data_IF_111398178362
#
_entry.id   IF_111398178362
#
_cell.length_a   1.000
_cell.length_b   1.000
_cell.length_c   1.000
_cell.angle_alpha   90.00
_cell.angle_beta   90.00
_cell.angle_gamma   90.00
#
_symmetry.space_group_name_H-M   'P 1'
#
loop_
_entity.id
_entity.type
_entity.pdbx_description
1 polymer ?
#
# COMPACT_ATOMS: atom_id res chain seq x y z
N UNK A 1 -8.31 25.39 5.11
CA UNK A 1 -6.69 25.41 4.26
C UNK A 1 -5.47 26.12 5.08
N UNK A 2 -5.23 25.28 5.70
CA UNK A 2 -3.59 25.40 6.46
C UNK A 2 -2.88 25.23 5.03
N UNK A 3 -2.18 26.56 4.96
CA UNK A 3 -1.09 26.33 3.64
C UNK A 3 0.23 26.02 5.01
N UNK A 4 0.67 25.03 4.80
CA UNK A 4 2.26 24.63 5.53
C UNK A 4 2.93 24.94 5.26
N UNK A 5 3.91 25.88 5.49
CA UNK A 5 4.73 26.95 5.09
C UNK A 5 6.06 26.24 5.34
N UNK A 6 6.17 25.32 4.27
CA UNK A 6 7.72 24.64 4.32
C UNK A 6 8.87 25.80 4.41
N UNK A 7 9.28 26.19 5.71
CA UNK A 7 10.89 26.50 6.10
C UNK A 7 11.64 25.83 5.15
N UNK A 8 11.95 26.22 4.35
CA UNK A 8 13.35 25.75 3.50
C UNK A 8 14.53 26.42 4.20
N UNK A 9 14.80 26.06 5.38
CA UNK A 9 16.18 26.11 5.76
C UNK A 9 17.33 26.07 4.87
N UNK A 10 17.41 26.83 4.23
CA UNK A 10 18.85 26.43 3.09
C UNK A 10 19.91 26.94 3.69
N UNK A 11 20.13 26.36 5.07
CA UNK A 11 21.40 26.92 5.71
C UNK A 11 22.50 26.67 5.20
N UNK A 12 23.70 27.61 4.80
CA UNK A 12 24.83 27.30 3.81
C UNK A 12 25.73 26.75 5.07
N UNK A 13 25.84 25.02 4.17
CA UNK A 13 26.52 24.13 5.03
C UNK A 13 27.91 23.59 3.56
N UNK A 14 28.18 24.82 2.70
CA UNK A 14 29.19 24.99 1.78
C UNK A 14 30.59 25.20 2.72
N UNK A 15 31.77 23.99 2.77
CA UNK A 15 32.45 23.64 3.10
C UNK A 15 33.60 22.75 3.43
N UNK A 16 32.76 21.26 3.94
CA UNK A 16 33.34 19.89 3.68
C UNK A 16 33.15 19.31 2.85
N UNK A 17 33.93 20.12 1.45
CA UNK A 17 34.27 19.63 0.22
C UNK A 17 34.84 18.12 -0.06
N UNK A 18 35.43 17.97 1.08
CA UNK A 18 36.27 16.56 0.68
C UNK A 18 35.96 15.71 1.41
N UNK A 19 35.11 14.58 1.14
CA UNK A 19 34.77 13.15 0.68
C UNK A 19 33.15 12.93 1.49
N UNK A 20 32.78 12.13 1.55
CA UNK A 20 31.93 11.46 0.27
C UNK A 20 30.74 10.94 0.55
N UNK A 21 29.45 11.76 0.77
CA UNK A 21 28.03 11.35 1.06
C UNK A 21 26.89 11.74 -0.06
N UNK A 22 26.92 12.36 -1.28
CA UNK A 22 26.51 12.99 -1.51
C UNK A 22 25.25 12.54 -1.92
N UNK A 23 24.76 10.84 -1.85
CA UNK A 23 23.45 11.22 -2.36
C UNK A 23 22.70 10.25 -0.99
N UNK A 24 23.61 9.64 0.64
CA UNK A 24 22.81 9.10 1.17
C UNK A 24 21.62 9.62 1.63
N UNK A 25 21.68 10.78 1.70
CA UNK A 25 19.96 11.28 2.29
C UNK A 25 18.91 10.97 1.82
N UNK A 26 19.33 11.18 0.25
CA UNK A 26 18.95 10.97 -1.42
C UNK A 26 18.24 9.09 -1.26
N UNK A 27 19.14 8.34 -0.60
CA UNK A 27 18.90 7.69 -0.96
C UNK A 27 17.93 6.95 0.33
N UNK A 28 18.36 7.37 1.28
CA UNK A 28 17.72 6.98 2.27
C UNK A 28 15.71 7.32 2.63
N UNK A 29 15.88 9.17 1.73
CA UNK A 29 14.42 9.14 1.52
C UNK A 29 13.70 8.41 0.45
N UNK A 30 14.66 8.02 -0.72
CA UNK A 30 14.03 6.97 -1.69
C UNK A 30 13.41 5.88 -1.14
N UNK A 31 14.12 5.18 0.01
CA UNK A 31 14.00 3.90 0.29
C UNK A 31 12.90 4.14 1.36
N UNK A 32 12.51 5.12 2.18
CA UNK A 32 11.41 5.74 2.38
C UNK A 32 10.05 5.28 2.43
N UNK A 33 10.18 5.98 0.84
CA UNK A 33 9.05 6.30 0.33
C UNK A 33 8.77 4.99 -0.59
N UNK A 34 9.80 4.16 -1.13
CA UNK A 34 9.60 2.67 -1.22
C UNK A 34 8.68 1.57 -0.10
N UNK A 35 9.52 1.87 1.17
CA UNK A 35 8.73 1.41 2.32
C UNK A 35 7.45 2.19 2.47
N UNK A 36 6.96 3.00 2.04
CA UNK A 36 5.85 3.34 2.23
C UNK A 36 4.84 3.14 1.23
N UNK A 37 5.12 3.06 -0.12
CA UNK A 37 4.57 2.33 -1.27
C UNK A 37 4.13 0.71 -0.89
N UNK A 38 5.74 -0.16 -0.19
CA UNK A 38 4.93 -1.59 -0.04
C UNK A 38 4.15 -1.85 1.00
N UNK A 39 4.42 -0.90 2.13
CA UNK A 39 2.94 -0.81 3.41
C UNK A 39 1.97 -0.37 2.59
N UNK A 40 1.47 0.65 2.11
CA UNK A 40 0.14 1.31 1.15
C UNK A 40 -0.26 -0.28 0.46
N UNK A 41 0.66 -0.61 -0.41
CA UNK A 41 -0.17 -1.95 -1.10
C UNK A 41 -0.21 -2.86 -0.05
N UNK A 42 0.36 -3.19 1.12
CA UNK A 42 -0.10 -4.59 1.79
C UNK A 42 -1.42 -3.51 3.07
N UNK A 43 -1.08 -2.66 3.38
CA UNK A 43 -2.56 -2.00 4.10
C UNK A 43 -3.63 -2.63 3.05
N UNK A 44 -3.32 -2.24 1.98
CA UNK A 44 -4.44 -2.08 0.70
C UNK A 44 -5.03 -3.65 -0.06
N UNK A 45 -4.29 -4.28 0.46
CA UNK A 45 -4.62 -5.72 0.08
C UNK A 45 -5.23 -6.15 1.64
N UNK A 46 -5.04 -5.84 1.99
CA UNK A 46 -5.31 -6.52 3.65
C UNK A 46 -7.06 -5.73 3.86
N UNK A 47 -7.07 -4.63 3.90
CA UNK A 47 -8.38 -3.46 3.95
C UNK A 47 -9.40 -4.20 3.05
N UNK A 48 -8.91 -4.68 1.27
CA UNK A 48 -9.98 -5.32 0.59
C UNK A 48 -10.31 -6.72 1.44
N UNK A 49 -9.29 -7.41 1.89
CA UNK A 49 -9.25 -8.88 2.36
C UNK A 49 -10.89 -8.88 3.47
N UNK A 50 -10.53 -8.06 4.24
CA UNK A 50 -11.72 -7.99 5.33
C UNK A 50 -12.85 -7.60 4.72
N UNK A 51 -12.88 -6.33 4.04
CA UNK A 51 -14.22 -5.86 3.45
C UNK A 51 -14.68 -6.88 2.68
N UNK A 52 -13.87 -7.66 2.17
CA UNK A 52 -14.34 -8.51 1.65
C UNK A 52 -15.43 -10.12 2.07
N UNK A 53 -14.28 -10.71 3.40
CA UNK A 53 -15.06 -11.62 4.45
C UNK A 53 -16.22 -11.12 4.85
N UNK A 54 -16.19 -9.74 5.16
CA UNK A 54 -17.31 -9.02 6.15
C UNK A 54 -18.40 -9.25 4.92
N UNK A 55 -18.26 -9.03 3.67
CA UNK A 55 -19.55 -8.58 2.95
C UNK A 55 -20.35 -10.33 2.66
N UNK A 56 -18.88 -11.44 2.39
CA UNK A 56 -19.33 -12.93 2.26
C UNK A 56 -20.47 -13.09 3.40
N UNK A 57 -19.73 -12.71 4.99
CA UNK A 57 -20.56 -13.32 6.40
C UNK A 57 -21.39 -12.47 6.02
N UNK A 58 -21.77 -11.01 5.80
CA UNK A 58 -23.27 -10.64 5.71
C UNK A 58 -23.92 -11.37 4.60
N UNK A 59 -23.41 -11.92 3.70
CA UNK A 59 -24.58 -12.13 2.27
C UNK A 59 -24.91 -13.72 3.14
N UNK A 60 -23.99 -14.07 3.67
CA UNK A 60 -24.49 -15.72 4.38
C UNK A 60 -25.18 -15.48 5.86
N UNK A 61 -25.16 -14.95 6.39
CA UNK A 61 -26.15 -14.60 7.99
C UNK A 61 -27.73 -14.07 7.25
N UNK A 62 -27.90 -13.07 6.21
CA UNK A 62 -28.93 -12.66 5.11
C UNK A 62 -29.63 -13.81 4.47
N UNK A 63 -28.95 -14.96 4.19
CA UNK A 63 -29.52 -16.03 3.88
C UNK A 63 -29.64 -17.18 4.94
N UNK A 64 -28.87 -17.14 6.14
CA UNK A 64 -29.37 -17.72 7.31
C UNK A 64 -30.78 -17.01 8.45
N UNK A 65 -31.23 -15.62 7.74
CA UNK A 65 -32.38 -15.34 8.48
C UNK A 65 -33.97 -15.98 7.70
N UNK A 66 -33.35 -16.59 6.66
CA UNK A 66 -34.55 -18.01 6.02
C UNK A 66 -34.61 -18.96 6.73
N UNK A 67 -35.06 -18.84 8.10
CA UNK A 67 -35.61 -19.66 8.81
C UNK A 67 -36.90 -19.59 8.42
N UNK A 68 -37.12 -20.02 6.89
CA UNK A 68 -38.85 -20.19 6.58
C UNK A 68 -39.08 -21.57 7.12
N UNK A 69 -40.12 -21.17 7.90
CA UNK A 69 -41.35 -22.48 8.88
C UNK A 69 -41.63 -23.22 7.94
N UNK A 70 -41.39 -24.45 7.70
CA UNK A 70 -41.91 -25.89 7.12
C UNK A 70 -43.17 -25.30 6.74
N UNK A 71 -43.90 -25.53 5.91
CA UNK A 71 -45.34 -25.32 5.05
C UNK A 71 -45.93 -26.23 6.00
N UNK A 72 -47.09 -25.71 7.21
CA UNK A 72 -47.74 -26.46 7.88
C UNK A 72 -47.48 -26.30 9.24
N UNK A 73 -46.48 -25.65 9.40
CA UNK A 73 -45.82 -24.97 10.92
C UNK A 73 -46.43 -23.85 11.73
N UNK A 74 -47.09 -22.96 10.79
CA UNK A 74 -48.25 -21.84 11.10
C UNK A 74 -49.71 -21.90 11.02
N UNK A 75 -49.98 -23.04 10.66
CA UNK A 75 -51.47 -23.83 10.73
C UNK A 75 -51.52 -24.42 11.75
N UNK A 76 -52.61 -23.56 12.72
CA UNK A 76 -53.25 -24.56 14.30
C UNK A 76 -54.34 -25.54 13.65
N UNK A 77 -54.66 -26.36 14.39
CA UNK A 77 -55.88 -27.54 13.84
C UNK A 77 -57.22 -26.65 14.52
N UNK A 78 -58.13 -27.16 13.99
CA UNK A 78 -59.36 -26.53 14.42
C UNK A 78 -59.83 -26.32 15.28
N UNK A 79 -58.78 -26.87 16.57
CA UNK A 79 -59.30 -26.54 18.15
C UNK A 79 -58.82 -26.18 18.65
N UNK A 80 -57.47 -25.01 17.38
CA UNK A 80 -56.57 -24.36 18.43
C UNK A 80 -55.43 -24.61 18.55
N UNK A 81 -55.08 -25.89 18.08
CA UNK A 81 -53.77 -26.40 18.90
C UNK A 81 -52.63 -26.58 18.02
N UNK A 82 -51.58 -25.80 18.29
CA UNK A 82 -50.31 -26.33 17.10
C UNK A 82 -50.30 -28.13 16.72
N UNK A 83 -49.87 -27.89 15.32
CA UNK A 83 -49.74 -29.29 14.99
C UNK A 83 -48.68 -29.76 15.75
N UNK A 84 -49.13 -31.25 16.18
CA UNK A 84 -47.79 -31.93 16.58
C UNK A 84 -46.71 -32.34 15.63
N UNK A 85 -45.81 -31.15 15.42
CA UNK A 85 -44.73 -31.67 14.56
C UNK A 85 -43.64 -32.90 14.49
N UNK A 86 -43.48 -33.15 13.83
CA UNK A 86 -41.99 -34.55 14.26
C UNK A 86 -40.92 -33.68 14.44
N UNK A 87 -40.33 -34.41 15.76
CA UNK A 87 -38.80 -34.05 16.31
C UNK A 87 -38.07 -33.20 14.62
N UNK A 88 -37.93 -32.09 15.29
CA UNK A 88 -37.33 -30.95 14.42
C UNK A 88 -35.73 -31.59 14.46
N UNK A 89 -35.51 -31.75 13.25
CA UNK A 89 -33.69 -32.21 13.01
C UNK A 89 -33.17 -31.30 12.76
N UNK A 90 -32.27 -29.84 14.03
CA UNK A 90 -31.03 -29.48 13.44
C UNK A 90 -30.70 -29.53 12.19
N UNK A 91 -30.83 -29.23 10.97
CA UNK A 91 -29.99 -29.40 9.23
C UNK A 91 -28.42 -29.06 10.01
N UNK A 92 -27.31 -29.27 10.46
CA UNK A 92 -26.25 -28.41 10.27
C UNK A 92 -26.10 -27.51 8.95
N UNK A 93 -26.66 -26.64 9.11
CA UNK A 93 -26.75 -25.36 7.97
C UNK A 93 -24.70 -25.43 7.32
N UNK A 94 -25.03 -25.57 6.05
CA UNK A 94 -23.55 -25.47 5.43
C UNK A 94 -22.19 -25.61 6.00
N UNK A 95 -21.17 -26.02 5.53
CA UNK A 95 -19.68 -25.73 5.28
C UNK A 95 -19.79 -23.97 5.37
N UNK A 96 -18.99 -23.71 6.34
CA UNK A 96 -18.31 -22.42 6.32
C UNK A 96 -17.57 -22.28 5.46
N UNK A 97 -17.49 -22.54 4.14
CA UNK A 97 -16.75 -21.58 3.08
C UNK A 97 -15.81 -20.81 3.50
N UNK A 98 -14.27 -21.22 3.64
CA UNK A 98 -13.69 -19.72 3.47
C UNK A 98 -13.79 -18.86 2.23
N UNK A 99 -13.92 -17.63 2.60
CA UNK A 99 -13.93 -16.47 1.42
C UNK A 99 -13.53 -16.75 0.22
N UNK A 100 -14.21 -17.35 -0.68
CA UNK A 100 -13.31 -17.10 -2.61
C UNK A 100 -12.89 -16.12 -2.41
N UNK A 101 -11.28 -15.64 -3.05
CA UNK A 101 -10.17 -14.79 -3.44
C UNK A 101 -10.92 -14.21 -4.47
N UNK A 102 -10.91 -13.30 -4.55
CA UNK A 102 -11.64 -12.06 -5.31
C UNK A 102 -10.47 -12.42 -6.68
N UNK A 103 -11.02 -11.90 -7.90
CA UNK A 103 -9.64 -11.25 -9.17
C UNK A 103 -8.62 -10.26 -8.44
N UNK A 104 -9.25 -9.57 -7.62
CA UNK A 104 -8.43 -8.34 -7.31
C UNK A 104 -7.34 -8.96 -5.96
N UNK A 105 -8.14 -9.97 -5.04
CA UNK A 105 -6.86 -10.54 -4.24
C UNK A 105 -6.17 -11.26 -4.60
N UNK A 106 -6.51 -11.99 -5.85
CA UNK A 106 -5.13 -13.10 -6.52
C UNK A 106 -4.28 -12.35 -7.50
N UNK A 107 -4.57 -11.28 -8.02
CA UNK A 107 -3.81 -10.18 -8.67
C UNK A 107 -2.79 -9.69 -7.82
N UNK A 108 -3.09 -8.66 -6.48
CA UNK A 108 -2.12 -8.47 -5.53
C UNK A 108 -1.25 -9.34 -5.01
N UNK A 109 -2.19 -10.69 -4.83
CA UNK A 109 -0.93 -11.47 -3.69
C UNK A 109 -0.02 -12.35 -5.03
N UNK A 110 -0.37 -12.06 -6.14
CA UNK A 110 0.64 -12.67 -7.10
C UNK A 110 1.86 -11.75 -7.63
N UNK A 111 1.79 -10.44 -6.88
CA UNK A 111 2.53 -9.28 -7.21
C UNK A 111 3.09 -9.10 -5.76
N UNK A 112 3.26 -9.88 -4.61
CA UNK A 112 4.18 -9.33 -3.47
C UNK A 112 5.34 -9.60 -3.27
N UNK A 113 5.55 -11.01 -4.85
CA UNK A 113 7.25 -11.16 -4.46
C UNK A 113 7.88 -9.90 -4.98
N UNK A 114 7.30 -9.17 -5.92
CA UNK A 114 7.72 -7.92 -6.65
C UNK A 114 7.97 -6.94 -5.54
N UNK A 115 7.15 -6.66 -5.10
CA UNK A 115 7.25 -5.70 -4.20
C UNK A 115 7.99 -5.63 -2.72
N UNK A 116 8.47 -7.43 -2.26
CA UNK A 116 9.34 -7.97 -1.34
C UNK A 116 10.53 -7.69 -2.18
N UNK A 117 10.94 -8.06 -3.25
CA UNK A 117 12.28 -7.74 -4.49
C UNK A 117 12.31 -6.68 -4.03
N UNK A 118 11.78 -5.69 -4.77
CA UNK A 118 11.76 -4.15 -4.43
C UNK A 118 12.15 -3.35 -2.97
N UNK A 119 11.24 -4.01 -1.77
CA UNK A 119 12.00 -3.74 -0.41
C UNK A 119 13.36 -4.98 -0.35
N UNK A 120 14.07 -5.35 -0.66
CA UNK A 120 14.85 -5.86 -0.41
C UNK A 120 16.01 -5.44 -1.22
N UNK A 121 15.94 -4.76 -2.20
CA UNK A 121 16.47 -4.10 -3.01
C UNK A 121 16.98 -2.60 -2.36
N UNK A 122 16.21 -1.74 -1.81
CA UNK A 122 15.97 -0.51 -1.23
C UNK A 122 17.14 -0.63 -0.07
N UNK A 123 16.42 -1.76 0.44
CA UNK A 123 17.29 -2.07 2.42
C UNK A 123 19.25 -2.19 1.84
N UNK A 124 19.00 -3.04 0.45
CA UNK A 124 20.23 -3.19 0.54
C UNK A 124 21.34 -2.04 -0.55
N UNK A 125 20.71 -0.96 -0.98
CA UNK A 125 21.08 0.43 -1.62
C UNK A 125 21.24 1.35 -0.41
N UNK A 126 20.25 1.09 0.50
CA UNK A 126 21.16 2.13 2.26
C UNK A 126 21.94 1.14 2.81
N UNK A 127 22.19 -0.06 2.59
CA UNK A 127 22.97 -0.67 3.18
C UNK A 127 24.67 0.06 2.78
N UNK A 128 24.42 0.23 1.25
CA UNK A 128 26.61 0.48 0.43
C UNK A 128 26.07 1.61 1.02
N UNK A 129 25.12 2.25 0.51
CA UNK A 129 25.56 4.07 1.17
C UNK A 129 25.56 4.40 2.28
N UNK A 130 25.43 3.34 3.44
CA UNK A 130 25.94 3.86 4.60
C UNK A 130 27.18 3.13 4.77
N UNK A 131 27.06 1.51 5.33
CA UNK A 131 28.36 0.91 5.51
C UNK A 131 29.56 2.17 6.34
N UNK A 132 30.35 1.24 7.16
CA UNK A 132 31.45 2.42 8.01
C UNK A 132 32.81 2.02 7.32
N UNK A 133 32.84 0.43 7.16
CA UNK A 133 34.46 -0.21 6.42
C UNK A 133 34.16 -0.86 5.72
N UNK A 134 35.82 -1.64 5.07
CA UNK A 134 35.67 -2.39 3.57
C UNK A 134 34.65 -3.43 4.46
N UNK A 135 34.71 -4.04 5.36
CA UNK A 135 34.12 -5.28 5.89
C UNK A 135 32.63 -5.05 5.69
N UNK A 136 32.09 -3.95 6.27
CA UNK A 136 30.38 -4.00 6.44
C UNK A 136 30.33 -3.54 4.61
N UNK A 137 31.24 -2.63 3.45
CA UNK A 137 31.03 -2.37 2.32
C UNK A 137 30.79 -3.86 1.46
N UNK A 138 31.83 -4.66 1.37
CA UNK A 138 31.58 -5.71 1.09
C UNK A 138 30.53 -6.52 1.64
N UNK A 139 29.81 -6.86 2.77
CA UNK A 139 28.75 -7.58 3.05
C UNK A 139 27.44 -6.46 2.21
N UNK A 140 27.49 -5.21 2.38
CA UNK A 140 26.29 -4.62 2.12
C UNK A 140 26.63 -5.25 -0.13
N UNK A 141 27.28 -5.27 -0.79
CA UNK A 141 27.77 -5.14 -2.07
C UNK A 141 27.39 -6.87 -2.79
N UNK A 142 27.57 -7.97 -1.61
CA UNK A 142 27.30 -8.97 -1.36
C UNK A 142 25.93 -8.87 -1.45
N UNK A 143 25.13 -8.70 -0.61
CA UNK A 143 23.70 -8.35 -0.43
C UNK A 143 22.47 -7.33 -1.30
N UNK A 144 23.55 -6.81 -1.86
CA UNK A 144 22.86 -5.46 -2.81
C UNK A 144 23.06 -6.09 -4.42
N UNK A 145 24.13 -7.09 -4.82
CA UNK A 145 23.96 -7.37 -5.82
C UNK A 145 22.86 -8.73 -5.93
N UNK A 146 22.54 -9.54 -4.72
CA UNK A 146 21.90 -10.47 -4.67
C UNK A 146 20.31 -10.36 -4.86
N UNK A 147 19.92 -8.73 -4.29
CA UNK A 147 19.06 -8.02 -3.81
C UNK A 147 18.22 -7.26 -5.41
N UNK A 148 19.38 -7.26 -6.42
CA UNK A 148 19.36 -6.36 -7.79
C UNK A 148 19.15 -7.64 -8.55
N UNK A 149 19.56 -9.20 -8.49
CA UNK A 149 18.95 -9.96 -9.04
C UNK A 149 17.89 -10.68 -8.90
N UNK A 150 17.51 -10.79 -7.82
CA UNK A 150 16.60 -10.95 -6.84
C UNK A 150 14.82 -10.31 -8.08
N UNK A 151 15.34 -9.41 -8.19
CA UNK A 151 14.57 -7.75 -8.35
C UNK A 151 13.96 -8.18 -9.78
N UNK A 152 15.28 -8.18 -10.73
CA UNK A 152 15.26 -8.44 -11.83
C UNK A 152 14.70 -9.70 -12.43
N UNK A 153 14.95 -10.84 -11.37
CA UNK A 153 14.20 -11.95 -12.00
C UNK A 153 12.43 -12.23 -11.51
N UNK A 154 12.47 -11.15 -10.60
CA UNK A 154 11.00 -10.59 -10.44
C UNK A 154 10.39 -10.05 -11.13
N UNK A 155 10.65 -9.09 -11.38
CA UNK A 155 10.36 -8.63 -13.11
C UNK A 155 10.26 -9.08 -14.33
N UNK A 156 11.26 -10.03 -14.81
CA UNK A 156 11.29 -11.19 -15.73
C UNK A 156 10.33 -12.09 -15.48
N UNK A 157 9.42 -12.43 -14.44
CA UNK A 157 8.71 -13.27 -14.51
C UNK A 157 7.26 -12.58 -14.83
N UNK A 158 7.17 -11.44 -14.52
CA UNK A 158 5.91 -10.29 -14.54
C UNK A 158 6.02 -10.14 -16.42
N UNK A 159 7.44 -9.96 -16.84
CA UNK A 159 7.17 -9.23 -18.56
C UNK A 159 8.16 -9.90 -18.85
N UNK A 160 8.03 -11.32 -19.16
CA UNK A 160 9.20 -12.46 -19.93
C UNK A 160 9.63 -11.86 -21.20
N UNK A 161 9.50 -10.75 -22.22
CA UNK A 161 9.90 -9.92 -22.97
C UNK A 161 10.66 -8.55 -23.15
N UNK A 162 10.98 -8.32 -21.54
CA UNK A 162 11.93 -7.75 -20.87
C UNK A 162 13.27 -8.16 -20.87
N UNK A 163 14.17 -7.72 -21.73
CA UNK A 163 15.80 -8.44 -22.02
C UNK A 163 16.00 -8.58 -20.26
N UNK A 164 16.47 -9.79 -19.82
CA UNK A 164 17.19 -9.67 -18.45
C UNK A 164 18.57 -9.26 -18.79
N UNK A 165 18.33 -8.31 -17.72
CA UNK A 165 19.52 -6.98 -17.30
C UNK A 165 20.94 -8.76 -17.04
N UNK A 166 21.39 -8.72 -17.59
CA UNK A 166 23.11 -9.96 -17.03
C UNK A 166 23.04 -9.15 -16.25
N UNK A 167 22.87 -8.94 -15.18
CA UNK A 167 23.95 -8.47 -13.34
C UNK A 167 24.94 -9.08 -13.55
N UNK A 168 25.93 -8.94 -14.60
CA UNK A 168 26.97 -9.76 -14.61
C UNK A 168 27.91 -9.58 -13.52
N UNK A 169 28.25 -10.56 -12.71
CA UNK A 169 28.92 -10.87 -12.04
C UNK A 169 29.87 -10.04 -11.39
N UNK A 170 30.49 -8.78 -11.79
CA UNK A 170 31.50 -8.31 -11.70
C UNK A 170 31.70 -7.21 -10.25
N UNK A 171 30.45 -6.43 -9.95
CA UNK A 171 30.58 -5.93 -8.84
C UNK A 171 31.87 -6.51 -7.70
N UNK A 172 32.21 -7.53 -7.63
CA UNK A 172 33.12 -8.67 -6.90
C UNK A 172 34.55 -8.17 -7.43
N UNK A 173 34.72 -7.84 -8.83
CA UNK A 173 35.71 -7.81 -9.46
C UNK A 173 36.54 -6.36 -9.02
N UNK A 174 35.34 -5.54 -8.67
CA UNK A 174 35.49 -3.58 -8.65
C UNK A 174 36.48 -3.73 -7.28
N UNK A 175 36.34 -4.83 -6.29
CA UNK A 175 37.31 -4.88 -4.58
C UNK A 175 38.49 -5.32 -4.93
N UNK A 176 38.79 -5.83 -5.60
CA UNK A 176 39.91 -7.04 -6.14
C UNK A 176 41.29 -6.51 -6.23
N UNK A 177 41.15 -5.10 -6.98
CA UNK A 177 42.64 -4.63 -7.17
C UNK A 177 43.12 -3.37 -6.22
N UNK A 178 44.36 -3.83 -5.50
CA UNK A 178 45.28 -3.25 -4.32
C UNK A 178 45.93 -1.56 -4.72
N UNK A 179 44.65 -0.66 -4.91
CA UNK A 179 44.50 0.33 -4.62
C UNK A 179 44.26 0.87 -3.49
N UNK A 180 44.35 1.65 -2.60
CA UNK A 180 43.73 1.88 -1.53
C UNK A 180 42.71 3.16 -1.59
N UNK A 181 41.84 2.57 -2.60
CA UNK A 181 40.60 3.92 -2.75
C UNK A 181 40.11 4.08 -1.67
N UNK A 182 39.91 5.38 -1.03
CA UNK A 182 38.89 5.66 -0.22
C UNK A 182 37.22 4.94 -0.27
N UNK A 183 36.94 4.41 0.81
CA UNK A 183 35.99 3.25 1.01
C UNK A 183 34.83 3.66 -0.12
N UNK A 184 34.41 5.38 0.00
CA UNK A 184 33.46 6.14 -0.62
C UNK A 184 33.81 6.15 -2.06
N UNK A 185 34.72 5.75 -2.88
CA UNK A 185 34.84 5.39 -4.47
C UNK A 185 34.72 3.84 -4.63
N UNK A 186 34.37 3.25 -3.68
CA UNK A 186 34.18 1.36 -3.92
C UNK A 186 33.01 1.92 -3.53
N UNK A 187 32.56 2.28 -2.72
CA UNK A 187 30.83 2.70 -2.16
C UNK A 187 29.92 3.19 -4.12
N UNK A 188 30.73 4.36 -4.07
CA UNK A 188 30.02 5.21 -5.70
C UNK A 188 30.18 4.31 -6.37
N UNK A 189 31.03 3.38 -7.04
CA UNK A 189 31.37 2.20 -8.34
C UNK A 189 30.66 1.02 -8.15
N UNK A 190 30.03 0.82 -6.76
CA UNK A 190 29.11 -0.29 -6.69
C UNK A 190 27.85 0.27 -6.80
N UNK A 191 27.52 1.53 -6.30
CA UNK A 191 26.43 2.03 -6.90
C UNK A 191 26.06 2.42 -8.24
N UNK A 192 26.84 3.11 -8.35
CA UNK A 192 26.92 3.23 -10.15
C UNK A 192 26.73 1.81 -10.80
N UNK A 193 27.41 1.00 -11.03
CA UNK A 193 27.19 -0.30 -11.40
C UNK A 193 25.68 -0.73 -11.63
N UNK A 194 25.38 -1.13 -10.10
CA UNK A 194 24.26 -2.29 -9.77
C UNK A 194 23.09 -0.85 -10.07
N UNK A 195 23.04 -0.01 -9.24
CA UNK A 195 21.82 1.39 -10.08
C UNK A 195 21.35 1.30 -11.44
N UNK A 196 22.64 1.49 -11.87
CA UNK A 196 22.25 1.35 -13.40
C UNK A 196 21.28 0.29 -13.99
N UNK A 197 22.57 -0.41 -13.61
CA UNK A 197 22.26 -1.89 -14.17
C UNK A 197 20.21 -2.26 -14.24
N UNK A 198 19.66 -2.27 -13.12
CA UNK A 198 18.32 -1.95 -12.14
C UNK A 198 17.67 -1.51 -13.15
N UNK A 199 18.02 -0.42 -13.57
CA UNK A 199 17.06 0.96 -14.12
C UNK A 199 15.62 0.81 -14.79
N UNK A 200 15.93 -0.23 -15.73
CA UNK A 200 15.01 -0.97 -16.27
C UNK A 200 13.95 -1.89 -16.01
N UNK A 201 14.76 -2.38 -15.24
CA UNK A 201 13.27 -3.48 -14.17
C UNK A 201 12.59 -2.11 -13.49
N UNK A 202 13.30 -1.09 -13.01
CA UNK A 202 12.52 0.03 -11.60
C UNK A 202 11.27 0.40 -13.44
N UNK A 203 11.48 0.89 -14.32
CA UNK A 203 10.27 1.38 -15.30
C UNK A 203 9.21 0.60 -15.66
N UNK A 204 10.03 -0.76 -15.87
CA UNK A 204 8.50 -2.19 -15.29
C UNK A 204 7.82 -2.34 -14.39
N UNK A 205 8.56 -2.45 -13.19
CA UNK A 205 8.10 -2.38 -12.03
C UNK A 205 6.94 -0.86 -12.14
N UNK A 206 7.33 0.24 -11.87
CA UNK A 206 6.81 1.31 -12.18
C UNK A 206 4.98 0.59 -12.79
N UNK A 207 4.96 0.05 -13.52
CA UNK A 207 3.63 -0.03 -14.39
C UNK A 207 2.77 -1.59 -13.53
N UNK A 208 3.61 -2.05 -12.91
CA UNK A 208 2.97 -3.38 -11.51
C UNK A 208 2.78 -2.52 -10.63
N UNK A 209 3.46 -1.19 -9.88
CA UNK A 209 2.33 -0.41 -8.98
C UNK A 209 1.40 0.09 -8.89
N UNK A 210 1.41 1.16 -10.51
CA UNK A 210 1.11 1.71 -10.81
C UNK A 210 -0.17 0.96 -10.80
N UNK A 211 -0.47 -0.19 -11.29
CA UNK A 211 -1.91 -1.68 -11.50
C UNK A 211 -2.29 -1.33 -10.03
N UNK A 212 -1.48 -2.57 -9.54
CA UNK A 212 -1.80 -2.72 -7.91
C UNK A 212 -2.45 -1.21 -7.10
N UNK A 213 -1.95 -0.51 -7.11
CA UNK A 213 -2.65 1.24 -6.42
C UNK A 213 -3.69 1.59 -6.97
N UNK A 214 -3.64 1.46 -8.61
CA UNK A 214 -5.16 1.54 -9.03
C UNK A 214 -6.37 0.40 -8.63
N UNK A 215 -5.93 -0.44 -8.34
CA UNK A 215 -6.80 -2.06 -8.02
C UNK A 215 -7.19 -1.54 -6.57
N UNK A 216 -6.40 -1.33 -5.22
CA UNK A 216 -6.91 -0.54 -4.55
C UNK A 216 -7.61 0.85 -4.11
N UNK A 217 -7.00 1.47 -4.94
CA UNK A 217 -7.94 2.45 -4.63
C UNK A 217 -9.11 2.75 -5.68
N UNK A 218 -9.71 1.57 -6.70
CA UNK A 218 -10.46 1.52 -7.16
C UNK A 218 -11.52 1.09 -6.08
N UNK A 219 -11.44 -0.36 -5.49
CA UNK A 219 -11.90 -1.04 -4.84
C UNK A 219 -12.56 -0.36 -3.20
N UNK A 220 -11.10 0.90 -2.74
CA UNK A 220 -11.90 1.86 -1.60
C UNK A 220 -12.43 2.94 -2.39
N UNK A 221 -12.44 3.43 -3.88
CA UNK A 221 -13.55 4.69 -3.63
C UNK A 221 -14.96 3.39 -3.87
N UNK A 222 -15.31 2.49 -4.37
CA UNK A 222 -16.34 1.54 -4.35
C UNK A 222 -17.01 1.43 -3.13
N UNK A 223 -16.21 1.54 -2.21
CA UNK A 223 -16.83 0.86 -0.76
C UNK A 223 -17.28 2.44 0.00
N UNK A 224 -16.17 3.50 -0.57
CA UNK A 224 -16.94 4.44 0.57
C UNK A 224 -18.24 5.05 -0.57
N UNK A 225 -18.14 5.01 -1.25
CA UNK A 225 -19.53 5.78 -2.17
C UNK A 225 -20.62 4.46 -1.65
N UNK A 226 -20.14 3.37 -1.76
CA UNK A 226 -21.45 2.31 -1.40
C UNK A 226 -21.87 2.78 0.43
N UNK A 227 -21.19 2.85 1.05
CA UNK A 227 -21.41 3.78 2.75
C UNK A 227 -21.66 4.41 2.83
N UNK A 228 -21.27 5.75 1.68
CA UNK A 228 -21.62 7.05 1.76
C UNK A 228 -23.45 7.14 1.66
N UNK A 229 -23.90 6.54 0.49
CA UNK A 229 -24.85 6.32 -0.21
C UNK A 229 -25.82 5.92 0.79
N UNK A 230 -25.90 4.29 1.67
CA UNK A 230 -26.42 4.03 2.88
C UNK A 230 -26.49 4.73 4.20
N UNK A 231 -25.31 6.03 4.36
CA UNK A 231 -25.30 6.95 5.35
C UNK A 231 -26.30 8.04 4.78
N UNK A 232 -26.07 8.59 3.82
CA UNK A 232 -27.47 9.12 3.23
C UNK A 232 -28.42 9.21 3.19
N UNK A 233 -29.05 7.76 3.01
CA UNK A 233 -29.92 7.52 2.95
C UNK A 233 -31.03 7.36 4.53
N UNK A 234 -29.96 6.38 5.23
CA UNK A 234 -30.41 6.53 7.02
C UNK A 234 -30.09 8.16 7.46
N UNK A 235 -29.70 8.70 7.41
CA UNK A 235 -29.87 10.62 7.54
C UNK A 235 -30.77 10.55 7.19
N UNK A 236 -31.45 11.32 5.76
CA UNK A 236 -32.84 11.67 5.32
C UNK A 236 -34.13 10.91 6.14
N UNK A 237 -33.75 9.63 6.00
CA UNK A 237 -35.10 8.82 6.64
C UNK A 237 -34.91 9.18 8.42
N UNK A 238 -34.07 9.78 8.86
CA UNK A 238 -33.95 9.83 10.68
C UNK A 238 -34.35 11.35 10.59
N UNK A 239 -34.21 12.15 9.84
CA UNK A 239 -34.18 13.58 9.79
C UNK A 239 -35.88 14.22 9.71
N UNK A 240 -36.91 13.49 8.88
CA UNK A 240 -38.19 13.84 8.77
C UNK A 240 -39.07 14.34 9.92
N UNK A 241 -38.45 13.50 11.22
CA UNK A 241 -39.67 14.09 12.47
C UNK A 241 -38.45 14.07 14.13
N UNK A 242 -37.42 13.24 13.87
CA UNK A 242 -36.61 12.39 14.85
C UNK A 242 -35.45 12.63 15.48
N UNK A 243 -35.22 13.62 14.89
CA UNK A 243 -33.34 13.86 15.45
C UNK A 243 -33.62 15.72 15.91
N UNK A 244 -33.25 15.56 17.06
CA UNK A 244 -32.76 17.04 17.62
C UNK A 244 -31.47 17.58 16.91
N UNK A 245 -31.45 18.70 16.95
CA UNK A 245 -30.38 19.90 16.52
C UNK A 245 -29.02 19.52 16.80
N UNK A 246 -28.50 18.59 18.16
CA UNK A 246 -27.22 17.88 18.32
C UNK A 246 -27.12 16.38 17.56
N UNK A 247 -28.14 15.74 17.40
CA UNK A 247 -27.90 14.50 16.73
C UNK A 247 -27.27 14.81 15.24
N UNK A 248 -28.34 15.60 14.64
CA UNK A 248 -28.67 15.93 13.60
C UNK A 248 -26.76 16.77 13.18
N UNK A 249 -26.33 17.91 13.74
CA UNK A 249 -25.09 18.29 14.01
C UNK A 249 -23.99 16.95 13.74
N UNK A 250 -23.91 16.15 14.61
CA UNK A 250 -23.18 14.83 14.93
C UNK A 250 -23.42 14.15 13.88
N UNK A 251 -24.51 13.72 13.12
CA UNK A 251 -24.65 12.98 11.78
C UNK A 251 -23.92 13.65 10.68
N UNK A 252 -24.19 15.12 10.58
CA UNK A 252 -23.92 15.67 9.47
C UNK A 252 -22.13 15.61 9.39
N UNK A 253 -21.77 16.21 10.74
CA UNK A 253 -19.74 16.36 10.70
C UNK A 253 -19.57 14.40 10.11
N UNK A 254 -20.65 13.38 10.48
CA UNK A 254 -19.63 12.15 10.50
C UNK A 254 -19.88 12.07 8.90
N UNK A 255 -20.81 12.58 8.31
CA UNK A 255 -20.99 12.48 6.29
C UNK A 255 -20.12 13.51 5.81
N UNK A 256 -19.91 14.75 6.77
CA UNK A 256 -18.58 15.62 6.34
C UNK A 256 -17.39 15.01 5.83
N UNK A 257 -17.03 14.34 6.90
CA UNK A 257 -15.55 13.50 7.44
C UNK A 257 -15.38 12.23 6.42
N UNK A 258 -16.45 11.82 6.16
CA UNK A 258 -16.53 10.51 4.78
C UNK A 258 -16.39 11.01 3.30
N UNK A 259 -17.30 11.90 2.95
CA UNK A 259 -16.80 12.71 2.32
C UNK A 259 -15.51 13.21 1.91
N UNK A 260 -14.97 14.07 2.90
CA UNK A 260 -13.36 14.42 3.03
C UNK A 260 -12.77 13.52 2.27
N UNK A 261 -12.72 12.07 3.38
CA UNK A 261 -11.85 10.74 2.95
C UNK A 261 -12.36 10.10 1.40
N UNK A 262 -13.34 10.34 1.15
CA UNK A 262 -13.19 10.32 -0.33
C UNK A 262 -13.29 10.73 -1.17
N UNK A 263 -13.04 12.23 -1.16
CA UNK A 263 -12.28 13.28 -2.05
C UNK A 263 -10.65 12.58 -2.00
N UNK A 264 -10.55 12.66 -0.63
CA UNK A 264 -9.03 12.33 -0.68
C UNK A 264 -8.43 10.85 -1.65
N UNK A 265 -9.04 9.89 -1.44
CA UNK A 265 -8.94 8.58 -2.04
C UNK A 265 -9.02 8.99 -2.95
N UNK A 266 -10.17 9.81 -3.77
CA UNK A 266 -10.37 10.25 -5.34
C UNK A 266 -8.79 11.15 -6.05
N UNK A 267 -8.43 11.91 -4.91
CA UNK A 267 -7.49 12.76 -5.37
C UNK A 267 -6.43 12.04 -5.46
N UNK A 268 -5.54 10.77 -4.67
CA UNK A 268 -4.87 9.66 -4.67
C UNK A 268 -4.80 9.69 -6.42
N UNK A 269 -3.06 9.56 -6.93
CA UNK A 269 -3.02 9.30 -8.50
C UNK A 269 -2.14 8.36 -8.28
N UNK A 270 -2.58 7.09 -8.38
CA UNK A 270 -1.47 5.85 -8.61
C UNK A 270 -0.24 5.66 -9.59
N UNK A 271 -0.50 6.76 -10.71
CA UNK A 271 0.39 6.94 -12.51
C UNK A 271 0.92 7.91 -11.22
N UNK A 272 0.86 8.82 -10.68
CA UNK A 272 1.58 9.71 -10.57
C UNK A 272 2.77 9.65 -9.81
N UNK A 273 2.60 8.15 -8.40
CA UNK A 273 2.90 7.84 -7.85
C UNK A 273 4.07 7.04 -8.45
N UNK A 274 3.88 6.01 -8.84
CA UNK A 274 4.73 4.76 -9.95
C UNK A 274 5.88 5.81 -10.88
N UNK A 275 5.33 6.90 -11.92
CA UNK A 275 6.17 7.80 -12.86
C UNK A 275 6.89 8.60 -11.66
N UNK A 276 6.63 9.00 -10.39
CA UNK A 276 7.57 9.59 -9.52
C UNK A 276 8.36 8.64 -9.09
N UNK A 277 8.36 7.74 -8.70
CA UNK A 277 9.11 6.31 -8.13
C UNK A 277 10.55 6.18 -9.23
N UNK A 278 9.74 5.91 -10.48
CA UNK A 278 10.78 5.47 -11.77
C UNK A 278 11.97 6.36 -12.27
N UNK A 279 11.10 8.21 -11.43
CA UNK A 279 12.09 9.21 -12.01
C UNK A 279 13.02 9.41 -10.99
N UNK A 280 12.94 9.73 -9.57
CA UNK A 280 13.35 9.42 -8.84
C UNK A 280 14.71 8.35 -8.50
N UNK A 281 14.54 7.24 -9.06
CA UNK A 281 15.49 6.04 -9.39
C UNK A 281 16.37 6.65 -10.72
N UNK A 282 15.71 7.05 -11.62
CA UNK A 282 16.32 7.01 -12.67
C UNK A 282 17.20 8.24 -12.59
N UNK A 283 17.17 9.43 -11.97
CA UNK A 283 17.57 10.63 -11.42
C UNK A 283 18.78 10.14 -11.06
N UNK A 284 18.84 9.19 -9.71
CA UNK A 284 19.63 8.65 -9.01
C UNK A 284 20.84 7.89 -9.92
N UNK A 285 20.65 6.63 -10.87
CA UNK A 285 20.87 6.28 -12.23
C UNK A 285 21.99 7.45 -12.98
N UNK A 286 21.21 8.14 -13.31
CA UNK A 286 21.88 9.63 -13.80
C UNK A 286 22.74 10.27 -13.31
N UNK A 287 22.49 10.54 -11.91
CA UNK A 287 23.42 10.84 -10.83
C UNK A 287 24.66 10.12 -10.63
N UNK A 288 24.52 8.99 -10.82
CA UNK A 288 25.58 8.36 -9.97
C UNK A 288 26.74 8.45 -11.33
N UNK A 289 25.91 8.22 -12.63
CA UNK A 289 27.22 8.16 -13.66
C UNK A 289 27.74 9.28 -14.06
N UNK A 290 27.40 10.66 -14.10
CA UNK A 290 27.75 11.71 -13.92
C UNK A 290 28.70 12.18 -12.76
N UNK A 291 29.73 13.07 -13.65
CA UNK A 291 30.73 13.68 -12.56
C UNK A 291 30.56 15.17 -11.77
N UNK A 292 29.35 15.75 -12.18
CA UNK A 292 29.42 16.86 -12.11
C UNK A 292 27.29 16.97 -11.19
N UNK A 293 27.82 18.02 -10.21
CA UNK A 293 26.41 18.60 -9.46
C UNK A 293 25.22 18.25 -9.81
N UNK A 294 24.43 16.93 -10.29
CA UNK A 294 23.17 16.40 -10.18
C UNK A 294 22.76 15.78 -8.97
N UNK A 295 22.93 16.64 -7.81
CA UNK A 295 22.30 16.66 -6.64
C UNK A 295 20.79 17.31 -6.42
N UNK A 296 20.63 18.45 -7.26
CA UNK A 296 19.06 19.08 -7.63
C UNK A 296 18.46 18.19 -8.60
N UNK A 297 18.65 17.75 -9.41
CA UNK A 297 17.67 16.97 -10.21
C UNK A 297 16.95 15.19 -9.12
N UNK A 298 17.87 15.11 -7.85
CA UNK A 298 17.36 13.91 -7.35
C UNK A 298 16.66 14.14 -6.16
N UNK A 299 17.40 15.25 -5.83
CA UNK A 299 16.68 16.16 -4.60
C UNK A 299 15.18 15.69 -4.74
N UNK A 300 15.04 16.75 -5.71
CA UNK A 300 13.58 16.99 -6.78
C UNK A 300 13.04 15.68 -6.82
N UNK A 301 13.39 14.90 -7.25
CA UNK A 301 12.17 13.43 -7.89
C UNK A 301 12.49 12.88 -6.79
N UNK A 302 13.27 12.89 -5.26
CA UNK A 302 13.42 12.30 -4.61
C UNK A 302 11.86 12.88 -3.52
N UNK A 303 11.75 14.32 -3.39
CA UNK A 303 10.89 14.63 -2.74
C UNK A 303 9.38 14.66 -3.32
N UNK A 304 9.79 14.56 -4.94
CA UNK A 304 7.93 14.26 -5.57
C UNK A 304 7.57 12.82 -5.55
N UNK A 305 8.36 12.00 -5.40
CA UNK A 305 8.38 10.56 -5.19
C UNK A 305 8.01 10.84 -3.87
N UNK A 306 8.04 11.50 -2.53
CA UNK A 306 7.97 11.23 -0.72
C UNK A 306 6.40 11.39 -0.68
N UNK A 307 6.30 12.92 -1.87
CA UNK A 307 4.69 13.47 -1.52
C UNK A 307 4.18 12.61 -2.06
N UNK A 308 4.10 12.45 -3.14
CA UNK A 308 3.27 11.42 -4.17
C UNK A 308 3.35 9.91 -3.39
N UNK A 309 3.85 9.36 -2.61
CA UNK A 309 3.66 8.24 -2.05
C UNK A 309 2.92 8.39 -0.51
N UNK A 310 3.54 9.39 0.22
CA UNK A 310 2.63 10.25 1.58
C UNK A 310 0.99 10.36 1.37
N UNK A 311 0.75 10.84 0.21
CA UNK A 311 -0.68 11.27 -0.42
C UNK A 311 -1.38 10.21 -0.71
N UNK A 312 -1.05 9.04 -1.09
CA UNK A 312 -1.64 7.39 -1.41
C UNK A 312 -1.48 7.08 0.03
N UNK A 313 -0.65 7.04 1.14
CA UNK A 313 -0.48 6.19 1.92
C UNK A 313 -1.72 6.81 3.20
N UNK A 314 -2.36 8.13 2.63
CA UNK A 314 -2.89 9.14 3.67
C UNK A 314 -4.76 8.73 3.22
N UNK A 315 -4.66 8.96 1.71
CA UNK A 315 -6.22 7.85 1.14
C UNK A 315 -6.42 6.73 1.48
N UNK A 316 -5.46 6.04 1.28
CA UNK A 316 -5.72 4.61 2.27
C UNK A 316 -6.11 4.69 3.44
N UNK A 317 -5.34 5.10 4.32
CA UNK A 317 -5.52 5.20 6.07
C UNK A 317 -7.05 5.77 6.60
N UNK A 318 -7.02 6.55 5.69
CA UNK A 318 -8.44 7.41 5.71
C UNK A 318 -9.74 6.50 5.46
N UNK A 319 -9.70 5.61 4.01
CA UNK A 319 -10.74 5.00 3.77
C UNK A 319 -10.75 3.64 4.97
N UNK A 320 -9.91 2.89 5.70
CA UNK A 320 -9.64 1.99 6.38
C UNK A 320 -10.27 2.13 7.65
N UNK A 321 -10.21 3.91 8.02
CA UNK A 321 -10.90 4.34 9.05
C UNK A 321 -12.13 4.45 8.99
N UNK A 322 -13.04 4.88 7.67
CA UNK A 322 -14.25 4.95 7.52
C UNK A 322 -14.92 3.49 8.03
N UNK A 323 -14.59 2.49 7.91
CA UNK A 323 -15.22 1.17 7.92
C UNK A 323 -14.92 0.35 9.31
N UNK A 324 -15.12 1.12 10.30
CA UNK A 324 -15.01 0.48 11.68
C UNK A 324 -16.25 -0.11 12.11
N UNK A 325 -16.86 -0.96 12.27
CA UNK A 325 -17.80 -1.76 12.55
C UNK A 325 -18.42 -1.21 13.38
N UNK A 326 -20.09 -0.94 13.20
CA UNK A 326 -21.09 -0.43 13.95
C UNK A 326 -21.44 -1.35 14.90
N UNK A 327 -20.65 -2.54 15.48
CA UNK A 327 -20.74 -3.30 16.22
C UNK A 327 -20.80 -2.78 17.70
N UNK A 328 -21.25 -1.92 18.46
CA UNK A 328 -20.94 -1.02 19.21
C UNK A 328 -22.15 -0.78 20.07
N UNK A 329 -23.24 -0.21 19.46
CA UNK A 329 -24.13 0.41 20.11
C UNK A 329 -25.34 -0.39 19.88
N UNK A 330 -25.97 -1.07 21.22
CA UNK A 330 -26.96 -1.06 22.34
C UNK A 330 -27.10 -2.17 22.62
N UNK A 331 -26.15 -2.32 23.84
CA UNK A 331 -26.46 -2.75 24.99
C UNK A 331 -28.07 -2.51 25.53
N UNK A 332 -28.98 -2.91 25.73
CA UNK A 332 -29.96 -1.85 26.20
C UNK A 332 -30.29 -2.06 27.26
N UNK A 333 -30.36 -0.48 27.75
CA UNK A 333 -30.07 -0.25 28.96
C UNK A 333 -30.88 -1.53 30.13
N UNK A 334 -30.46 -2.17 31.21
CA UNK A 334 -31.03 -2.90 32.11
C UNK A 334 -32.09 -2.04 32.20
N UNK A 335 -33.58 -2.39 32.00
CA UNK A 335 -34.64 -2.20 32.63
C UNK A 335 -34.69 -2.90 34.43
N UNK A 336 -34.03 -1.12 35.23
CA UNK A 336 -34.41 -1.49 36.91
C UNK A 336 -35.91 -1.62 37.10
#
# INVERSE_FOLDING_TARGET
MTKSLVIITLGTTLLSACAPYAYNSEITSFANSVNTVVSTHQTGKQAIAIQIAQQQQAAHIAAKDRLDLLPGCDSVDPSGNPPKLKDCTVVKFGEVHAPKATPELIHLANDEPLFAALKAYVTALTAVSNAEDDAALTKATQSFTSAASGLTDAVAKLAPETPSSALVTSAGGVLGQGISLYLNSRRLAVLRTIVSAVDPSIITLGQTVETDLYVIRAHQIRQMQKELHADVATFQAETVDKLNESDYQTKLVALQTKVAAFNQARAADPKAIAKAMVNAHHQLAVALQNKSEQILPVLTAVADFSSAAGQMKTAIDASVSTTEPVTKAATPPANK
#
